data_IF_549155034522
#
_entry.id   IF_549155034522
#
_cell.length_a   1.000
_cell.length_b   1.000
_cell.length_c   1.000
_cell.angle_alpha   90.00
_cell.angle_beta   90.00
_cell.angle_gamma   90.00
#
_symmetry.space_group_name_H-M   'P 1'
#
loop_
_entity.id
_entity.type
_entity.pdbx_description
1 polymer ?
#
# COMPACT_ATOMS: atom_id res chain seq x y z
N UNK A 1 -8.72 -2.30 -12.71
CA UNK A 1 -7.64 -2.62 -12.04
C UNK A 1 -8.26 -3.43 -11.44
N UNK A 2 -7.54 -4.86 -10.72
CA UNK A 2 -7.44 -5.54 -9.15
C UNK A 2 -6.54 -5.52 -8.67
N UNK A 3 -7.14 -4.79 -7.18
CA UNK A 3 -6.11 -4.33 -6.04
C UNK A 3 -6.23 -5.03 -5.36
N UNK A 4 -4.74 -6.08 -4.45
CA UNK A 4 -4.92 -6.84 -3.22
C UNK A 4 -4.23 -6.29 -2.16
N UNK A 5 -5.28 -5.95 -1.27
CA UNK A 5 -4.28 -4.29 -0.23
C UNK A 5 -4.75 -5.68 0.94
N UNK A 6 -3.12 -5.53 1.14
CA UNK A 6 -2.08 -6.36 2.46
C UNK A 6 -2.19 -5.57 3.31
N UNK A 7 -2.09 -5.88 4.34
CA UNK A 7 -1.58 -5.26 5.70
C UNK A 7 -0.66 -6.00 6.58
N UNK A 8 1.09 -5.41 6.64
CA UNK A 8 1.79 -6.12 7.00
C UNK A 8 2.07 -6.14 8.78
N UNK A 9 1.25 -5.43 9.10
CA UNK A 9 0.85 -4.64 10.73
C UNK A 9 0.08 -5.67 11.34
N UNK A 10 -1.03 -5.52 10.40
CA UNK A 10 -2.43 -6.01 11.09
C UNK A 10 -3.18 -5.38 11.52
N UNK A 11 -2.85 -3.75 11.52
CA UNK A 11 -3.23 -2.26 12.11
C UNK A 11 -4.45 -1.91 11.36
N UNK A 12 -4.73 -1.57 10.18
CA UNK A 12 -5.50 -1.16 9.25
C UNK A 12 -6.85 -2.35 8.70
N UNK A 13 -6.54 -3.38 8.23
CA UNK A 13 -7.57 -4.39 7.65
C UNK A 13 -8.41 -5.01 8.77
N UNK A 14 -9.18 -5.09 8.48
CA UNK A 14 -10.52 -6.29 9.17
C UNK A 14 -9.57 -7.10 9.25
N UNK A 15 -9.53 -8.09 10.24
CA UNK A 15 -9.62 -9.89 10.74
C UNK A 15 -8.05 -10.19 9.72
N UNK A 16 -6.94 -9.15 9.48
CA UNK A 16 -5.37 -9.33 8.93
C UNK A 16 -5.72 -9.86 7.49
N UNK A 17 -6.93 -10.37 6.99
CA UNK A 17 -7.29 -10.86 5.41
C UNK A 17 -7.20 -9.91 4.33
N UNK A 18 -6.41 -10.53 3.46
CA UNK A 18 -6.71 -9.36 1.97
C UNK A 18 -7.82 -9.35 1.47
N UNK A 19 -7.83 -8.02 1.27
CA UNK A 19 -8.91 -7.27 0.63
C UNK A 19 -9.01 -6.68 -0.53
N UNK A 20 -10.03 -7.01 -1.56
CA UNK A 20 -9.82 -7.23 -3.09
C UNK A 20 -10.73 -5.93 -3.33
N UNK A 21 -10.16 -5.04 -3.91
CA UNK A 21 -10.73 -3.80 -4.44
C UNK A 21 -10.44 -4.22 -6.19
N UNK A 22 -11.62 -3.47 -6.70
CA UNK A 22 -11.66 -2.97 -8.33
C UNK A 22 -11.61 -1.67 -8.28
N UNK A 23 -10.16 -1.08 -9.05
CA UNK A 23 -10.42 0.29 -9.08
C UNK A 23 -9.90 0.31 -10.95
N UNK A 24 -10.71 1.58 -11.07
CA UNK A 24 -10.96 2.16 -12.24
C UNK A 24 -10.37 3.41 -13.07
N UNK A 25 -9.50 4.08 -11.73
CA UNK A 25 -8.89 5.16 -11.60
C UNK A 25 -7.78 5.18 -12.67
N UNK A 26 -6.72 6.18 -12.97
CA UNK A 26 -5.43 5.92 -13.65
C UNK A 26 -4.59 6.86 -12.38
N UNK A 27 -4.86 7.07 -11.63
CA UNK A 27 -3.74 8.15 -10.81
C UNK A 27 -3.78 7.45 -9.79
N UNK A 28 -2.62 7.47 -8.72
CA UNK A 28 -2.45 6.92 -7.10
C UNK A 28 -3.17 8.07 -6.55
N UNK A 29 -2.91 9.01 -6.58
CA UNK A 29 -4.27 9.99 -5.60
C UNK A 29 -5.66 9.52 -5.69
N UNK A 30 -6.35 8.91 -6.60
CA UNK A 30 -7.58 8.14 -6.79
C UNK A 30 -7.83 7.02 -6.18
N UNK A 31 -6.75 6.07 -6.70
CA UNK A 31 -6.47 5.19 -6.02
C UNK A 31 -6.09 5.16 -4.28
N UNK A 32 -5.72 6.06 -3.67
CA UNK A 32 -5.49 5.86 -2.34
C UNK A 32 -6.48 6.61 -1.78
N UNK A 33 -7.48 7.66 -2.49
CA UNK A 33 -8.59 8.51 -2.06
C UNK A 33 -9.64 7.04 -1.76
N UNK A 34 -9.80 5.81 -2.76
CA UNK A 34 -10.66 4.85 -2.85
C UNK A 34 -10.45 3.92 -1.58
N UNK A 35 -9.21 3.63 -1.55
CA UNK A 35 -8.36 3.10 -0.23
C UNK A 35 -8.78 3.50 0.67
N UNK A 36 -8.69 4.16 1.17
CA UNK A 36 -9.31 5.42 2.08
C UNK A 36 -10.66 5.59 2.70
N UNK A 37 -11.18 5.68 1.80
CA UNK A 37 -12.99 5.26 1.87
C UNK A 37 -12.95 4.30 2.21
N UNK A 38 -12.72 3.03 1.36
CA UNK A 38 -12.90 1.54 1.97
C UNK A 38 -12.74 1.19 3.49
N UNK A 39 -11.77 1.85 3.72
CA UNK A 39 -10.69 1.51 5.10
C UNK A 39 -11.43 2.76 6.20
N UNK A 40 -12.40 3.48 5.96
CA UNK A 40 -13.08 4.24 6.66
C UNK A 40 -11.76 5.32 7.24
N UNK A 41 -10.89 5.80 6.80
CA UNK A 41 -9.71 6.54 7.53
C UNK A 41 -8.87 7.68 6.08
N UNK A 42 -8.82 8.41 7.06
CA UNK A 42 -7.73 9.35 5.79
C UNK A 42 -7.17 9.30 4.95
N UNK A 43 -7.08 9.80 4.13
CA UNK A 43 -5.68 9.31 2.74
C UNK A 43 -4.90 9.53 3.36
N UNK A 44 -3.87 11.10 3.99
CA UNK A 44 -3.12 11.38 4.39
C UNK A 44 -2.61 10.25 5.90
N UNK A 45 -3.58 9.54 5.48
CA UNK A 45 -3.19 8.81 6.97
C UNK A 45 -2.34 6.97 6.54
N UNK A 46 -2.82 7.00 5.32
CA UNK A 46 -1.99 6.13 4.99
C UNK A 46 -1.09 5.91 3.88
N UNK A 47 -0.27 5.11 3.95
CA UNK A 47 1.24 5.23 2.82
C UNK A 47 0.92 3.87 2.12
N UNK A 48 0.33 3.53 0.82
CA UNK A 48 0.55 2.72 0.15
C UNK A 48 1.85 2.42 -0.61
N UNK A 49 2.12 0.62 -0.75
CA UNK A 49 3.47 0.35 -0.99
C UNK A 49 3.22 -0.73 -1.50
N UNK A 50 3.98 -0.76 -2.50
CA UNK A 50 4.30 -1.96 -3.58
C UNK A 50 5.85 -2.91 -3.01
N UNK A 51 5.88 -3.91 -3.38
CA UNK A 51 7.20 -5.07 -2.87
C UNK A 51 7.62 -5.28 -4.07
N UNK A 52 8.77 -4.61 -4.47
CA UNK A 52 10.15 -4.76 -5.45
C UNK A 52 10.23 -5.72 -5.65
N UNK A 53 9.48 -6.75 -6.47
CA UNK A 53 10.07 -8.47 -5.97
C UNK A 53 9.51 -9.32 -4.94
N UNK A 54 9.47 -10.49 -5.37
CA UNK A 54 8.83 -11.56 -4.29
C UNK A 54 9.28 -11.56 -3.22
N UNK A 55 10.46 -10.97 -2.52
CA UNK A 55 10.72 -10.82 -1.02
C UNK A 55 11.54 -9.49 -0.98
N UNK A 56 10.79 -8.65 -1.97
CA UNK A 56 11.75 -6.89 -2.24
C UNK A 56 11.58 -5.92 -0.64
N UNK A 57 11.84 -5.52 -0.71
CA UNK A 57 11.65 -4.06 0.26
C UNK A 57 10.29 -3.19 -0.36
N UNK A 58 9.76 -3.11 0.79
CA UNK A 58 8.51 -2.41 0.59
C UNK A 58 8.49 -1.19 -0.20
N UNK A 59 7.96 -0.23 -1.40
CA UNK A 59 8.62 1.05 -1.75
C UNK A 59 7.47 1.89 -2.03
N UNK A 60 7.44 3.21 -1.62
CA UNK A 60 5.92 4.02 -1.48
C UNK A 60 5.58 4.20 -2.84
N UNK A 61 4.45 4.33 -3.13
CA UNK A 61 3.66 4.19 -4.33
C UNK A 61 3.67 5.61 -4.60
N UNK A 62 4.67 6.24 -5.43
CA UNK A 62 4.64 8.00 -5.00
C UNK A 62 4.27 8.42 -6.35
N UNK A 63 4.14 8.14 -7.83
CA UNK A 63 3.95 8.96 -9.01
C UNK A 63 3.43 8.37 -10.12
N UNK A 64 2.94 7.19 -10.58
CA UNK A 64 2.33 6.71 -11.71
C UNK A 64 1.92 5.41 -11.61
N UNK A 65 0.84 4.65 -12.05
CA UNK A 65 0.27 3.84 -12.19
C UNK A 65 0.15 3.21 -13.74
N UNK A 66 0.77 2.78 -14.33
CA UNK A 66 0.17 2.13 -15.76
C UNK A 66 0.28 0.57 -15.49
N UNK A 67 -0.89 0.01 -15.32
CA UNK A 67 -1.09 -1.43 -14.95
C UNK A 67 -1.50 -1.78 -16.62
N UNK A 68 -0.83 -2.48 -17.37
CA UNK A 68 -0.91 -2.84 -18.66
C UNK A 68 -1.04 -4.07 -18.49
N UNK A 69 -1.12 -4.82 -17.13
CA UNK A 69 -0.76 -6.16 -16.63
C UNK A 69 -2.41 -6.60 -16.36
N UNK A 70 -2.32 -7.56 -16.37
CA UNK A 70 -3.39 -8.63 -16.37
C UNK A 70 -3.60 -8.70 -15.12
N UNK A 71 -2.62 -8.88 -13.96
CA UNK A 71 -2.41 -9.40 -12.90
C UNK A 71 -2.93 -8.33 -11.68
N UNK A 72 -3.84 -9.07 -10.53
CA UNK A 72 -3.54 -8.44 -9.59
C UNK A 72 -2.50 -7.43 -8.59
N UNK A 73 -2.69 -6.17 -8.85
CA UNK A 73 -1.47 -5.46 -7.91
C UNK A 73 -1.18 -5.63 -6.52
N UNK A 74 -0.69 -6.28 -5.76
CA UNK A 74 -0.18 -6.23 -4.47
C UNK A 74 0.35 -5.12 -3.71
N UNK A 75 -0.96 -4.31 -2.77
CA UNK A 75 -0.75 -3.04 -2.49
C UNK A 75 -0.76 -3.39 -0.89
N UNK A 76 0.51 -2.79 -0.17
CA UNK A 76 0.55 -3.22 1.40
C UNK A 76 -0.12 -1.64 1.78
N UNK A 77 -0.78 -1.56 2.79
CA UNK A 77 -0.84 -0.28 3.10
C UNK A 77 -0.49 -0.16 4.61
N UNK A 78 0.23 1.00 5.19
CA UNK A 78 1.01 1.12 6.46
C UNK A 78 -0.09 2.80 7.00
N UNK A 79 0.13 2.46 8.04
CA UNK A 79 -0.32 3.93 8.78
C UNK A 79 0.46 4.76 9.30
N UNK A 80 0.34 5.79 8.80
CA UNK A 80 1.04 7.02 9.09
C UNK A 80 1.61 6.88 10.56
N UNK A 81 2.93 7.17 11.05
CA UNK A 81 3.06 7.10 12.48
C UNK A 81 2.86 5.82 12.93
N UNK A 82 3.27 4.22 12.14
CA UNK A 82 3.52 3.33 13.31
C UNK A 82 5.27 2.80 12.50
N UNK A 83 5.23 1.87 12.79
CA UNK A 83 6.72 1.48 13.22
C UNK A 83 7.47 0.83 12.15
N UNK A 84 6.60 0.51 10.85
CA UNK A 84 6.50 0.17 10.01
C UNK A 84 6.84 1.40 8.52
N UNK A 85 5.92 2.11 9.11
CA UNK A 85 6.20 3.34 8.28
C UNK A 85 6.97 4.41 8.53
N UNK A 86 8.01 4.14 9.43
CA UNK A 86 9.26 4.88 9.87
C UNK A 86 10.27 4.02 9.56
N UNK A 87 10.48 2.80 9.19
CA UNK A 87 11.06 2.20 8.30
C UNK A 87 11.48 2.54 6.95
N UNK A 88 10.40 2.86 6.27
CA UNK A 88 10.36 3.57 4.82
C UNK A 88 11.03 4.79 4.81
N UNK A 89 10.86 5.52 6.22
CA UNK A 89 11.59 6.85 5.92
C UNK A 89 13.31 6.57 6.77
N UNK A 90 13.53 6.17 7.52
CA UNK A 90 14.79 5.88 7.30
C UNK A 90 15.05 4.18 7.18
N UNK A 91 15.79 3.70 5.84
CA UNK A 91 16.02 3.07 5.39
C UNK A 91 17.30 2.33 6.60
N UNK A 92 16.70 1.34 6.83
CA UNK A 92 17.99 0.60 7.73
C UNK A 92 19.31 0.95 7.36
N UNK A 93 20.03 1.64 8.11
CA UNK A 93 21.52 2.21 8.03
C UNK A 93 22.13 1.45 9.36
N UNK A 94 22.02 0.81 9.76
CA UNK A 94 22.52 -0.04 10.68
C UNK A 94 22.37 -2.29 10.49
N UNK A 95 22.37 -2.49 8.89
CA UNK A 95 23.16 -3.58 8.56
C UNK A 95 24.64 -3.99 8.49
N UNK A 96 25.30 -4.04 10.38
CA UNK A 96 26.79 -4.50 10.25
C UNK A 96 26.56 -5.84 9.79
#
# INVERSE_FOLDING_TARGET
>A
MLVVLMDEEGVILPDHHPVLLEFEGRSVLDLRDAVATLLGVLSQDIIMCVRGGLRGRLIPLTVTLLPTILEPMHLFILQTGTPAALALRYPDVGAE
#
